data_IF_410193780750
#
_entry.id   IF_410193780750
#
_cell.length_a   1.000
_cell.length_b   1.000
_cell.length_c   1.000
_cell.angle_alpha   90.00
_cell.angle_beta   90.00
_cell.angle_gamma   90.00
#
_symmetry.space_group_name_H-M   'P 1'
#
loop_
_entity.id
_entity.type
_entity.pdbx_description
1 polymer ?
#
# COMPACT_ATOMS: atom_id res chain seq x y z
N UNK A 1 21.19 15.11 -0.95
CA UNK A 1 21.96 15.73 -1.28
C UNK A 1 21.16 17.70 -0.63
N UNK A 2 22.45 18.43 0.86
CA UNK A 2 21.94 19.58 1.47
C UNK A 2 22.56 20.58 0.21
N UNK A 3 21.82 21.85 -0.20
CA UNK A 3 22.38 22.95 -0.47
C UNK A 3 22.36 24.25 0.09
N UNK A 4 23.03 25.54 -0.58
CA UNK A 4 23.04 26.75 0.11
C UNK A 4 21.63 27.42 0.23
N UNK A 5 21.01 27.23 -1.26
CA UNK A 5 19.96 27.98 -0.69
C UNK A 5 18.98 26.38 -2.16
N UNK A 6 17.26 27.40 -1.13
CA UNK A 6 16.24 26.34 -2.00
C UNK A 6 15.46 27.38 -2.61
N UNK A 7 14.51 26.84 -3.69
CA UNK A 7 13.74 27.63 -4.40
C UNK A 7 12.54 27.33 -4.06
N UNK A 8 11.22 28.08 -3.49
CA UNK A 8 9.87 27.19 -4.08
C UNK A 8 9.68 28.28 -5.09
N UNK A 9 9.42 27.63 -6.01
CA UNK A 9 8.99 29.04 -7.51
C UNK A 9 7.24 28.90 -8.29
N UNK A 10 6.54 27.81 -7.24
CA UNK A 10 5.35 28.62 -7.70
C UNK A 10 4.17 27.67 -6.91
N UNK A 11 2.92 28.77 -6.93
CA UNK A 11 1.89 27.68 -6.14
C UNK A 11 1.33 26.57 -6.30
N UNK A 12 1.47 25.73 -5.43
CA UNK A 12 0.67 24.76 -5.80
C UNK A 12 -0.03 23.93 -4.34
N UNK A 13 -1.19 23.94 -4.37
CA UNK A 13 -1.99 23.07 -3.16
C UNK A 13 -1.37 21.96 -2.73
N UNK A 14 -0.51 21.37 -3.57
CA UNK A 14 0.21 19.96 -3.16
C UNK A 14 1.43 20.30 -2.13
N UNK A 15 1.86 21.76 -1.92
CA UNK A 15 2.82 22.34 -0.97
C UNK A 15 1.99 22.28 0.17
N UNK A 16 2.20 20.85 1.12
CA UNK A 16 1.86 20.76 2.66
C UNK A 16 2.44 21.57 3.36
N UNK A 17 2.74 21.68 4.17
CA UNK A 17 3.73 22.13 5.95
C UNK A 17 5.27 21.02 5.70
N UNK A 18 4.22 19.73 6.39
CA UNK A 18 5.48 19.27 6.55
C UNK A 18 6.24 18.81 5.14
N UNK A 19 5.87 18.97 3.75
CA UNK A 19 6.61 19.17 2.55
C UNK A 19 7.73 20.32 2.33
N UNK A 20 7.20 21.44 2.79
CA UNK A 20 7.82 22.46 2.80
C UNK A 20 9.10 22.49 4.02
N UNK A 21 8.96 22.05 4.98
CA UNK A 21 9.38 21.59 6.18
C UNK A 21 11.07 20.82 5.81
N UNK A 22 10.65 19.38 4.93
CA UNK A 22 11.11 18.79 4.75
C UNK A 22 12.10 19.40 3.45
N UNK A 23 11.91 20.03 2.44
CA UNK A 23 12.31 20.75 1.33
C UNK A 23 13.37 21.70 1.91
N UNK A 24 12.89 23.02 2.58
CA UNK A 24 13.79 24.02 3.45
C UNK A 24 14.31 23.47 4.12
N UNK A 25 14.36 22.34 4.89
CA UNK A 25 15.42 21.74 5.41
C UNK A 25 17.00 21.20 4.80
N UNK A 26 16.55 21.16 3.50
CA UNK A 26 17.73 20.73 2.62
C UNK A 26 18.70 21.98 2.43
N UNK A 27 18.11 23.10 2.96
CA UNK A 27 19.14 24.53 2.70
C UNK A 27 20.37 24.62 4.06
N UNK A 28 21.32 25.12 3.40
CA UNK A 28 22.00 25.65 4.69
C UNK A 28 23.05 23.78 4.72
N UNK A 29 24.56 23.85 4.12
CA UNK A 29 25.62 22.56 4.64
C UNK A 29 26.29 22.98 5.57
N UNK A 30 25.79 21.80 6.51
CA UNK A 30 26.62 21.59 8.14
C UNK A 30 28.18 21.35 7.35
N UNK A 31 29.02 22.68 8.44
CA UNK A 31 29.99 22.88 8.48
C UNK A 31 30.83 23.71 7.27
N UNK A 32 29.94 24.39 6.17
CA UNK A 32 30.09 25.07 5.31
C UNK A 32 29.28 26.14 5.36
N UNK A 33 28.07 26.17 5.46
CA UNK A 33 27.57 27.75 5.06
C UNK A 33 26.60 28.38 6.47
N UNK A 34 27.28 29.29 6.74
CA UNK A 34 26.74 30.08 8.42
C UNK A 34 25.09 29.71 8.76
N UNK A 35 24.16 29.86 7.35
CA UNK A 35 22.83 29.81 7.49
C UNK A 35 22.49 29.25 6.10
N UNK A 36 20.93 28.44 5.95
CA UNK A 36 20.60 28.45 4.75
C UNK A 36 19.55 29.21 4.15
N UNK A 37 19.50 29.66 2.93
CA UNK A 37 18.39 30.49 2.54
C UNK A 37 17.33 29.38 1.94
N UNK A 38 16.20 30.22 1.93
CA UNK A 38 14.64 29.88 1.67
C UNK A 38 14.10 30.76 1.06
N UNK A 39 13.86 30.94 -0.56
CA UNK A 39 13.40 32.06 -1.27
C UNK A 39 11.81 31.50 -1.50
N UNK A 40 11.27 32.13 -1.11
CA UNK A 40 9.50 31.85 -2.28
C UNK A 40 9.30 33.06 -3.40
N UNK A 41 9.12 32.80 -4.70
CA UNK A 41 8.43 33.12 -5.70
C UNK A 41 7.29 32.65 -5.86
N UNK A 42 6.52 33.55 -6.83
CA UNK A 42 4.93 33.86 -6.80
C UNK A 42 4.36 32.35 -5.94
N UNK A 43 4.18 33.05 -4.41
CA UNK A 43 3.56 31.96 -3.60
C UNK A 43 2.92 33.30 -2.65
N UNK A 44 1.63 33.24 -2.33
CA UNK A 44 0.88 34.14 -1.85
C UNK A 44 1.26 34.13 -0.32
N UNK A 45 1.09 35.72 0.00
CA UNK A 45 1.68 35.53 1.74
C UNK A 45 1.47 35.14 2.87
N UNK A 46 -0.10 34.61 2.45
CA UNK A 46 -0.94 33.86 3.46
C UNK A 46 -0.52 32.91 3.81
N UNK A 47 0.25 31.81 2.16
CA UNK A 47 0.58 30.72 2.09
C UNK A 47 1.55 30.43 2.87
N UNK A 48 2.92 31.30 2.57
CA UNK A 48 4.22 31.61 3.22
C UNK A 48 3.76 31.26 4.86
N UNK A 49 3.13 32.00 5.41
CA UNK A 49 2.69 32.54 6.88
C UNK A 49 2.37 30.72 7.37
N UNK A 50 1.54 30.79 6.79
CA UNK A 50 0.80 28.91 6.89
C UNK A 50 2.16 27.88 7.14
N UNK A 51 3.12 28.16 5.64
CA UNK A 51 3.91 27.00 5.94
C UNK A 51 4.99 27.29 6.90
N UNK A 52 5.08 28.27 7.32
CA UNK A 52 6.33 28.42 8.20
C UNK A 52 5.59 28.26 9.64
N UNK A 53 4.49 28.76 9.84
CA UNK A 53 3.74 28.41 11.17
C UNK A 53 3.20 27.17 11.75
N UNK A 54 2.54 26.59 11.10
CA UNK A 54 1.36 25.42 10.68
C UNK A 54 2.27 24.15 11.21
N UNK A 55 1.32 23.52 12.14
CA UNK A 55 2.22 22.40 13.74
C UNK A 55 1.62 21.55 12.05
N UNK A 56 3.03 20.10 12.58
CA UNK A 56 3.28 19.20 11.94
C UNK A 56 2.27 17.59 12.14
N UNK A 57 1.22 17.71 11.24
CA UNK A 57 0.90 16.42 10.97
C UNK A 57 1.29 15.48 11.97
N UNK A 58 0.71 14.65 13.10
CA UNK A 58 1.15 13.96 14.13
C UNK A 58 1.25 12.49 12.66
N UNK A 59 1.92 11.23 12.99
CA UNK A 59 2.00 10.22 12.51
C UNK A 59 0.97 9.59 13.04
N UNK A 60 0.33 9.27 11.88
CA UNK A 60 -0.85 8.23 11.83
C UNK A 60 -0.42 6.88 10.74
N UNK A 61 -0.67 6.01 11.51
CA UNK A 61 -0.55 4.47 11.05
C UNK A 61 -2.02 4.13 9.87
N UNK A 62 -1.41 3.83 8.48
CA UNK A 62 -2.26 3.31 7.58
C UNK A 62 -2.59 1.62 7.85
N UNK A 63 -3.88 1.79 7.72
CA UNK A 63 -4.46 0.32 7.82
C UNK A 63 -4.14 -0.89 7.12
N UNK A 64 -3.41 -1.40 7.01
CA UNK A 64 -2.67 -2.65 6.04
C UNK A 64 -3.62 -3.69 5.83
N UNK A 65 -4.64 -3.23 5.28
CA UNK A 65 -5.61 -4.50 4.77
C UNK A 65 -6.42 -4.12 3.54
N UNK A 66 -5.44 -3.71 2.20
CA UNK A 66 -5.95 -4.46 0.91
C UNK A 66 -6.58 -5.79 1.36
N UNK A 67 -6.91 -6.02 0.02
CA UNK A 67 -7.84 -7.32 -0.42
C UNK A 67 -6.74 -8.30 -0.43
N UNK A 68 -5.52 -7.63 -1.27
CA UNK A 68 -4.56 -8.66 -2.01
C UNK A 68 -3.45 -8.54 -1.02
N UNK A 69 -3.85 -7.68 0.26
CA UNK A 69 -2.37 -7.50 1.19
C UNK A 69 -3.04 -8.95 2.36
N UNK A 70 -4.34 -8.83 2.65
CA UNK A 70 -4.66 -10.10 3.07
C UNK A 70 -4.64 -11.55 2.23
N UNK A 71 -4.62 -11.84 0.91
CA UNK A 71 -4.50 -12.93 0.42
C UNK A 71 -2.82 -13.17 0.22
N UNK A 72 -2.11 -12.31 0.45
CA UNK A 72 -0.48 -12.13 0.25
C UNK A 72 -0.16 -12.62 1.85
N UNK A 73 -0.67 -12.24 2.68
CA UNK A 73 -0.78 -12.47 4.38
C UNK A 73 -1.05 -13.94 4.51
N UNK A 74 -2.43 -14.59 3.79
CA UNK A 74 -2.15 -15.69 4.47
C UNK A 74 -1.59 -16.78 3.30
N UNK A 75 -0.90 -15.88 2.03
CA UNK A 75 0.01 -16.93 0.96
C UNK A 75 1.06 -17.20 2.32
N UNK A 76 1.27 -16.39 3.16
CA UNK A 76 2.43 -16.15 4.05
C UNK A 76 2.49 -17.15 5.09
N UNK A 77 1.11 -16.99 5.79
CA UNK A 77 0.93 -18.31 6.48
C UNK A 77 1.05 -19.73 6.04
N UNK A 78 0.83 -19.49 5.16
CA UNK A 78 0.37 -21.12 4.30
C UNK A 78 1.58 -21.28 3.55
N UNK A 79 2.75 -20.45 3.37
CA UNK A 79 3.86 -20.94 2.80
C UNK A 79 4.50 -22.19 3.43
N UNK A 80 5.31 -23.11 2.26
CA UNK A 80 6.58 -24.03 3.37
C UNK A 80 7.16 -23.60 4.10
N UNK A 81 7.77 -24.40 5.29
CA UNK A 81 8.61 -24.10 6.23
C UNK A 81 9.78 -24.45 5.80
N UNK A 82 10.42 -23.06 5.65
CA UNK A 82 11.63 -22.93 4.97
C UNK A 82 12.82 -23.32 6.09
N UNK A 83 13.43 -24.13 5.54
CA UNK A 83 14.65 -25.27 6.41
C UNK A 83 15.82 -23.51 5.77
N UNK A 84 16.61 -23.54 7.19
CA UNK A 84 17.56 -22.84 7.43
C UNK A 84 18.87 -23.39 6.54
N UNK A 85 19.58 -22.89 6.04
CA UNK A 85 20.59 -23.59 5.08
C UNK A 85 21.59 -24.22 6.19
N UNK A 86 21.77 -23.78 7.41
CA UNK A 86 22.57 -24.43 8.55
C UNK A 86 22.15 -25.36 9.12
N UNK A 87 21.02 -26.16 8.76
CA UNK A 87 20.59 -27.38 8.88
C UNK A 87 20.32 -27.49 10.89
N UNK A 88 19.74 -26.29 11.72
CA UNK A 88 19.37 -25.29 12.94
C UNK A 88 17.74 -25.34 13.13
N UNK A 89 17.04 -26.28 12.16
CA UNK A 89 15.69 -26.42 12.48
C UNK A 89 14.68 -25.30 11.09
N UNK A 90 14.08 -25.29 11.36
CA UNK A 90 12.63 -24.53 10.57
C UNK A 90 13.19 -22.87 10.70
N UNK A 91 12.70 -21.88 9.98
CA UNK A 91 13.36 -20.74 10.06
C UNK A 91 11.98 -19.84 10.72
N UNK A 92 10.66 -20.41 10.13
CA UNK A 92 9.62 -20.07 10.63
C UNK A 92 8.64 -21.71 10.31
N UNK A 93 7.95 -21.79 11.53
CA UNK A 93 7.02 -22.63 11.32
C UNK A 93 5.56 -21.67 10.74
N UNK A 94 4.54 -22.76 10.58
CA UNK A 94 2.92 -22.62 10.03
C UNK A 94 2.39 -21.72 11.67
N UNK A 95 2.90 -22.10 12.77
CA UNK A 95 2.22 -21.49 13.78
C UNK A 95 3.26 -20.21 14.52
N UNK A 96 4.10 -20.18 14.11
CA UNK A 96 4.76 -18.69 14.49
C UNK A 96 4.28 -17.46 13.39
N UNK A 97 4.04 -18.03 12.30
CA UNK A 97 3.40 -17.03 11.09
C UNK A 97 1.81 -16.61 11.03
N UNK A 98 1.12 -17.98 11.67
CA UNK A 98 -0.06 -17.43 12.03
C UNK A 98 -0.24 -16.76 13.01
N UNK A 99 0.83 -16.58 13.87
CA UNK A 99 0.63 -16.12 15.09
C UNK A 99 1.10 -14.48 14.84
N UNK A 100 2.06 -14.44 14.03
CA UNK A 100 2.82 -13.24 13.60
C UNK A 100 1.74 -12.44 12.60
N UNK A 101 0.92 -13.26 12.05
CA UNK A 101 -0.42 -12.64 10.98
C UNK A 101 -1.30 -12.00 12.04
N UNK A 102 -1.63 -12.69 13.13
CA UNK A 102 -2.49 -12.52 13.97
C UNK A 102 -2.13 -10.87 14.90
N UNK A 103 -1.13 -11.21 15.42
CA UNK A 103 -0.86 -9.45 16.04
C UNK A 103 -0.03 -8.87 15.15
N UNK A 104 -0.27 -8.95 13.67
CA UNK A 104 -0.41 -7.96 12.92
C UNK A 104 -1.58 -7.12 13.03
N UNK A 105 -2.44 -8.02 12.79
CA UNK A 105 -4.10 -7.64 12.49
C UNK A 105 -4.70 -6.70 13.56
N UNK A 106 -4.46 -7.18 14.82
CA UNK A 106 -4.78 -7.10 16.44
C UNK A 106 -4.13 -6.07 16.67
N UNK A 107 -3.09 -5.68 16.38
CA UNK A 107 -1.83 -4.84 17.30
C UNK A 107 -1.00 -4.15 16.18
N UNK A 108 -1.84 -3.68 14.95
CA UNK A 108 -1.46 -2.82 14.26
C UNK A 108 -1.31 -1.22 14.28
N UNK A 109 -0.57 -0.38 14.07
CA UNK A 109 0.05 0.82 14.39
C UNK A 109 -1.15 1.62 14.22
N UNK A 110 -1.88 1.15 13.47
CA UNK A 110 -3.25 2.13 12.93
C UNK A 110 -3.81 2.67 13.92
N UNK A 111 -4.14 1.29 14.81
CA UNK A 111 -4.88 1.23 16.07
C UNK A 111 -4.50 1.93 17.21
N UNK A 112 -2.95 2.13 17.51
CA UNK A 112 -2.30 3.25 18.44
C UNK A 112 -2.40 4.65 17.98
N UNK A 113 -2.40 4.93 16.92
CA UNK A 113 -1.99 6.18 16.28
C UNK A 113 -3.35 6.93 16.22
N UNK A 114 -4.82 6.50 15.00
CA UNK A 114 -5.78 7.20 14.85
C UNK A 114 -6.78 7.30 16.01
N UNK A 115 -7.38 8.75 15.80
CA UNK A 115 -8.68 8.42 17.03
C UNK A 115 -9.66 7.74 17.09
N UNK A 116 -9.99 7.38 15.94
CA UNK A 116 -10.66 6.48 15.43
C UNK A 116 -10.87 5.30 15.62
N UNK A 117 -9.52 4.73 16.57
CA UNK A 117 -9.32 3.67 16.87
C UNK A 117 -9.63 3.75 18.96
N UNK A 118 -9.69 4.83 19.43
CA UNK A 118 -9.92 4.96 20.60
C UNK A 118 -11.24 4.46 21.06
N UNK A 119 -12.42 4.70 20.42
CA UNK A 119 -13.85 3.87 20.63
C UNK A 119 -14.16 2.36 20.19
N UNK A 120 -12.81 1.83 19.73
CA UNK A 120 -12.75 0.48 19.30
C UNK A 120 -13.55 0.22 17.95
N UNK A 121 -13.72 1.30 17.27
CA UNK A 121 -14.51 0.76 16.16
C UNK A 121 -13.90 0.58 14.56
N UNK A 122 -12.40 0.96 14.56
CA UNK A 122 -11.57 1.03 13.88
C UNK A 122 -11.43 -0.22 14.03
N UNK A 123 -11.11 -1.39 15.25
CA UNK A 123 -10.76 -2.74 15.53
C UNK A 123 -12.12 -2.92 15.06
N UNK A 124 -13.06 -2.94 15.02
CA UNK A 124 -14.36 -3.60 14.30
C UNK A 124 -14.56 -3.49 13.16
N UNK A 125 -14.16 -2.32 12.17
CA UNK A 125 -14.49 -2.44 10.94
C UNK A 125 -13.44 -3.07 10.39
N UNK A 126 -11.67 -2.96 10.92
CA UNK A 126 -10.77 -4.31 10.68
C UNK A 126 -10.85 -5.25 10.48
N UNK A 127 -11.95 -5.91 11.85
CA UNK A 127 -12.16 -7.52 11.60
C UNK A 127 -13.45 -7.55 10.64
N UNK A 128 -14.38 -6.70 10.14
CA UNK A 128 -15.23 -6.75 9.27
C UNK A 128 -14.53 -6.92 8.16
N UNK A 129 -13.99 -5.93 7.55
CA UNK A 129 -13.26 -5.69 6.52
C UNK A 129 -12.36 -6.91 6.11
N UNK A 130 -11.79 -7.74 6.89
CA UNK A 130 -11.22 -9.11 7.15
C UNK A 130 -11.81 -9.94 6.32
N UNK A 131 -12.77 -10.52 6.89
CA UNK A 131 -13.80 -11.25 6.85
C UNK A 131 -14.87 -11.00 5.50
N UNK A 132 -14.89 -9.85 5.15
CA UNK A 132 -15.18 -9.51 3.99
C UNK A 132 -14.25 -10.04 2.65
N UNK A 133 -13.59 -9.47 2.83
CA UNK A 133 -12.01 -9.78 2.39
C UNK A 133 -11.86 -11.19 1.72
N UNK A 134 -11.63 -11.84 3.16
CA UNK A 134 -11.77 -13.39 2.68
C UNK A 134 -12.80 -14.19 2.05
N UNK A 135 -14.11 -13.69 2.17
CA UNK A 135 -14.75 -14.29 1.61
C UNK A 135 -14.91 -13.67 0.12
N UNK A 136 -14.69 -12.51 -0.03
CA UNK A 136 -14.66 -12.06 -1.73
C UNK A 136 -13.87 -12.66 -2.67
N UNK A 137 -12.95 -13.03 -1.64
CA UNK A 137 -11.44 -14.30 -2.31
C UNK A 137 -11.95 -15.48 -2.48
N UNK A 138 -12.59 -15.84 -1.77
CA UNK A 138 -13.06 -17.59 -1.44
C UNK A 138 -14.14 -17.21 -2.79
N UNK A 139 -14.45 -16.38 -3.39
CA UNK A 139 -16.20 -16.01 -4.47
C UNK A 139 -15.12 -15.57 -5.90
N UNK A 140 -13.95 -15.05 -5.70
CA UNK A 140 -12.83 -15.04 -7.06
C UNK A 140 -11.94 -16.49 -6.99
N UNK A 141 -12.49 -17.85 -6.51
CA UNK A 141 -11.51 -18.66 -6.40
C UNK A 141 -10.41 -18.69 -6.27
N UNK A 142 -9.77 -17.73 -5.67
CA UNK A 142 -8.32 -17.21 -5.17
C UNK A 142 -8.02 -18.09 -3.86
N UNK A 143 -8.75 -18.23 -2.79
CA UNK A 143 -8.64 -18.87 -1.50
C UNK A 143 -9.75 -20.31 -2.06
N UNK A 144 -9.12 -21.54 -0.87
CA UNK A 144 -9.30 -21.99 -0.94
C UNK A 144 -10.78 -21.90 0.36
N UNK A 145 -11.98 -22.89 0.88
CA UNK A 145 -12.38 -23.30 2.26
C UNK A 145 -11.04 -22.81 3.31
N UNK A 146 -9.93 -23.54 3.40
CA UNK A 146 -9.13 -24.22 4.35
C UNK A 146 -8.23 -22.57 4.47
N UNK A 147 -8.28 -21.33 3.44
CA UNK A 147 -7.68 -20.44 3.01
C UNK A 147 -6.40 -20.39 2.54
N UNK A 148 -6.28 -21.49 1.98
CA UNK A 148 -4.94 -21.56 1.36
C UNK A 148 -5.42 -20.89 0.12
N UNK A 149 -3.68 -20.27 -0.85
CA UNK A 149 -4.39 -19.45 -2.03
C UNK A 149 -4.71 -20.82 -3.10
N UNK A 150 -5.31 -20.66 -3.98
CA UNK A 150 -5.46 -21.19 -5.38
C UNK A 150 -5.50 -21.14 -6.39
N UNK A 151 -5.24 -21.62 -7.28
CA UNK A 151 -5.57 -21.00 -9.49
C UNK A 151 -4.45 -19.79 -9.04
N UNK A 152 -4.87 -19.18 -9.86
CA UNK A 152 -4.25 -17.52 -10.03
C UNK A 152 -3.74 -16.70 -9.00
N UNK A 153 -3.48 -17.07 -7.25
CA UNK A 153 -3.79 -16.58 -6.16
C UNK A 153 -2.39 -16.00 -5.90
N UNK A 154 -1.12 -16.70 -6.94
CA UNK A 154 0.36 -16.17 -6.70
C UNK A 154 0.17 -15.06 -7.98
N UNK A 155 -0.69 -15.18 -9.13
CA UNK A 155 -0.46 -13.53 -9.74
C UNK A 155 -1.12 -12.38 -9.17
N UNK A 156 -2.35 -13.09 -8.04
CA UNK A 156 -3.55 -11.74 -8.14
C UNK A 156 -2.17 -10.87 -6.93
N UNK A 157 -1.46 -11.90 -5.61
CA UNK A 157 -0.45 -11.38 -4.79
C UNK A 157 0.88 -10.39 -5.46
N UNK A 158 1.03 -11.01 -6.59
CA UNK A 158 2.58 -10.32 -7.59
C UNK A 158 1.84 -8.81 -8.42
N UNK A 159 0.69 -9.19 -8.69
CA UNK A 159 0.10 -7.50 -9.54
C UNK A 159 -0.45 -6.74 -8.68
N UNK A 160 -0.55 -6.82 -7.26
CA UNK A 160 -0.92 -5.72 -6.51
C UNK A 160 0.44 -5.48 -6.01
N UNK A 161 1.17 -5.79 -6.01
CA UNK A 161 2.94 -5.06 -5.76
C UNK A 161 3.13 -4.25 -7.11
N UNK A 162 3.10 -4.66 -8.34
CA UNK A 162 3.49 -3.93 -9.70
C UNK A 162 2.51 -3.05 -9.77
N UNK A 163 1.11 -3.17 -9.40
CA UNK A 163 0.46 -2.43 -10.11
C UNK A 163 -0.24 -1.36 -8.88
N UNK A 164 -0.85 0.00 -8.19
CA UNK A 164 -0.81 0.69 -7.57
C UNK A 164 -2.40 0.47 -7.93
N UNK A 165 -3.08 -0.04 -8.73
CA UNK A 165 -4.35 -0.56 -8.51
C UNK A 165 -4.84 -1.41 -8.16
N UNK A 166 -5.42 -1.65 -6.88
CA UNK A 166 -6.44 -2.15 -6.03
C UNK A 166 -7.55 -1.06 -6.68
N UNK A 167 -8.74 -1.93 -6.59
CA UNK A 167 -8.92 -3.57 -6.93
C UNK A 167 -8.72 -4.23 -8.52
N UNK A 168 -8.21 -3.23 -9.64
CA UNK A 168 -7.82 -3.72 -10.81
C UNK A 168 -7.24 -5.18 -11.00
N UNK A 169 -6.19 -5.03 -10.31
CA UNK A 169 -5.53 -6.73 -10.02
C UNK A 169 -6.41 -7.73 -10.19
N UNK A 170 -7.63 -7.54 -8.74
CA UNK A 170 -8.67 -8.70 -8.61
C UNK A 170 -9.63 -8.99 -9.84
N UNK A 171 -10.38 -7.93 -10.37
CA UNK A 171 -11.00 -7.35 -11.49
C UNK A 171 -10.34 -7.97 -12.84
N UNK A 172 -9.08 -8.01 -13.03
CA UNK A 172 -8.04 -8.50 -14.21
C UNK A 172 -8.07 -9.20 -14.43
N UNK A 173 -7.78 -10.11 -13.10
CA UNK A 173 -8.11 -11.85 -12.72
C UNK A 173 -8.92 -12.96 -13.28
N UNK A 174 -10.44 -11.87 -12.59
CA UNK A 174 -11.67 -12.43 -12.60
C UNK A 174 -11.98 -12.11 -14.22
N UNK A 175 -11.52 -11.66 -14.76
CA UNK A 175 -11.92 -11.19 -16.36
C UNK A 175 -11.05 -12.63 -16.83
N UNK A 176 -9.81 -13.15 -16.63
CA UNK A 176 -8.66 -13.88 -17.20
C UNK A 176 -9.09 -15.45 -17.01
N UNK A 177 -10.04 -15.19 -15.49
CA UNK A 177 -10.36 -16.40 -15.16
C UNK A 177 -11.94 -16.97 -15.76
N UNK A 178 -12.43 -16.04 -16.54
CA UNK A 178 -14.18 -15.98 -17.16
C UNK A 178 -13.49 -16.20 -18.67
N UNK A 179 -12.44 -15.90 -19.28
CA UNK A 179 -11.52 -15.91 -20.42
C UNK A 179 -12.08 -15.05 -21.70
N UNK A 180 -12.42 -13.89 -20.69
CA UNK A 180 -12.81 -12.43 -21.42
C UNK A 180 -12.13 -11.88 -22.61
N UNK A 181 -10.49 -12.14 -22.46
CA UNK A 181 -9.81 -11.91 -22.80
C UNK A 181 -9.50 -12.71 -24.48
N UNK A 182 -9.77 -13.86 -24.20
CA UNK A 182 -10.16 -14.87 -25.24
C UNK A 182 -11.49 -14.76 -26.19
N UNK A 183 -12.42 -13.93 -25.83
CA UNK A 183 -13.78 -13.80 -26.17
C UNK A 183 -13.43 -12.68 -27.25
N UNK A 184 -12.79 -11.50 -26.99
CA UNK A 184 -12.33 -10.17 -27.48
C UNK A 184 -11.47 -10.65 -28.64
N UNK A 185 -10.34 -11.10 -28.55
CA UNK A 185 -9.62 -11.40 -29.52
C UNK A 185 -10.78 -12.44 -30.67
N UNK A 186 -11.43 -13.07 -30.29
CA UNK A 186 -12.23 -13.93 -31.43
C UNK A 186 -13.10 -13.32 -32.07
N UNK A 187 -13.60 -12.33 -31.20
CA UNK A 187 -14.99 -11.22 -31.70
C UNK A 187 -13.85 -10.22 -32.57
N UNK A 188 -12.53 -9.82 -32.59
CA UNK A 188 -11.62 -8.96 -33.44
C UNK A 188 -11.30 -9.81 -34.64
N UNK A 189 -11.22 -10.73 -34.58
CA UNK A 189 -10.45 -11.74 -36.10
C UNK A 189 -12.28 -12.18 -36.81
N UNK A 190 -13.05 -12.17 -36.13
CA UNK A 190 -14.35 -12.13 -36.81
C UNK A 190 -14.38 -10.87 -37.33
N UNK A 191 -14.17 -10.18 -37.20
CA UNK A 191 -14.53 -8.57 -37.57
C UNK A 191 -13.48 -8.33 -38.27
N UNK A 192 -11.93 -8.90 -38.83
CA UNK A 192 -11.25 -8.53 -39.71
C UNK A 192 -11.38 -9.49 -41.25
N UNK A 193 -12.24 -10.71 -40.66
CA UNK A 193 -12.54 -11.23 -41.82
C UNK A 193 -13.69 -11.15 -42.30
N UNK A 194 -14.62 -10.26 -42.03
CA UNK A 194 -15.52 -9.77 -42.92
C UNK A 194 -15.23 -8.77 -43.64
N UNK A 195 -14.40 -7.67 -43.28
CA UNK A 195 -13.75 -6.59 -43.51
C UNK A 195 -12.71 -7.00 -44.83
N UNK A 196 -12.16 -7.73 -44.87
CA UNK A 196 -11.70 -8.38 -46.41
C UNK A 196 -11.99 -8.94 -47.38
#
# INVERSE_FOLDING_TARGET
MPCKTVLFGVDTPLLTPLLFRQMSGRAGRRGFDHSGTVCFMSVPTSKMRRLLTASLSTLQGNPPFSTSFILRMLSYVHAKDAMAEDRSGPISTFAEREKSALCLLQHSFSLFTRREAQNGVLQRQLRMYTAFSIQLLRHLQLLSDNCCGKNLAGLAATLAEVSTGEPGNLVFIHLLQHGVFHKMIRETTVSLVIRR
#
